data_IF_071281204892
#
_entry.id   IF_071281204892
#
_cell.length_a   1.000
_cell.length_b   1.000
_cell.length_c   1.000
_cell.angle_alpha   90.00
_cell.angle_beta   90.00
_cell.angle_gamma   90.00
#
_symmetry.space_group_name_H-M   'P 1'
#
loop_
_entity.id
_entity.type
_entity.pdbx_description
1 polymer ?
#
# COMPACT_ATOMS: atom_id res chain seq x y z
N UNK A 1 15.04 11.03 -1.66
CA UNK A 1 14.32 9.71 -0.27
C UNK A 1 13.75 8.31 -1.03
N UNK A 2 14.15 7.05 -1.01
CA UNK A 2 13.38 6.06 -1.44
C UNK A 2 13.60 5.54 -0.32
N UNK A 3 12.16 5.08 -0.11
CA UNK A 3 11.53 4.06 1.09
C UNK A 3 11.26 2.58 0.57
N UNK A 4 11.52 1.89 1.37
CA UNK A 4 11.29 0.48 1.58
C UNK A 4 9.85 0.04 2.21
N UNK A 5 8.75 -0.69 1.69
CA UNK A 5 7.75 -1.33 2.45
C UNK A 5 7.74 -2.86 2.36
N UNK A 6 6.96 -3.76 3.24
CA UNK A 6 6.69 -5.09 2.82
C UNK A 6 5.31 -4.86 3.11
N UNK A 7 4.58 -5.88 2.47
CA UNK A 7 3.24 -5.89 2.68
C UNK A 7 2.46 -7.49 2.66
N UNK A 8 2.25 -7.84 3.89
CA UNK A 8 2.09 -9.34 4.05
C UNK A 8 0.54 -10.13 4.20
N UNK A 9 0.13 -10.61 3.87
CA UNK A 9 -1.14 -11.03 3.97
C UNK A 9 -1.14 -11.82 5.49
N UNK A 10 -2.36 -11.32 6.29
CA UNK A 10 -2.69 -11.96 7.55
C UNK A 10 -3.72 -13.34 7.20
N UNK A 11 -2.80 -14.78 8.19
CA UNK A 11 -3.72 -15.99 7.45
C UNK A 11 -4.34 -15.84 9.03
N UNK A 12 -4.48 -15.39 10.29
CA UNK A 12 -5.42 -14.91 10.93
C UNK A 12 -6.57 -14.04 11.20
N UNK A 13 -7.74 -13.73 12.04
CA UNK A 13 -8.80 -12.66 12.49
C UNK A 13 -7.88 -11.41 12.98
N UNK A 14 -8.15 -10.12 12.44
CA UNK A 14 -7.15 -9.05 12.86
C UNK A 14 -7.14 -8.74 14.38
N UNK A 15 -8.35 -8.79 14.89
CA UNK A 15 -8.37 -8.93 16.65
C UNK A 15 -7.52 -10.04 17.23
N UNK A 16 -7.41 -10.79 16.53
CA UNK A 16 -5.87 -12.12 17.00
C UNK A 16 -4.67 -11.66 16.85
N UNK A 17 -4.50 -10.84 15.81
CA UNK A 17 -3.06 -10.40 15.35
C UNK A 17 -2.94 -9.16 16.41
N UNK A 18 -4.10 -8.58 16.64
CA UNK A 18 -3.91 -7.11 17.73
C UNK A 18 -3.69 -7.52 18.95
N UNK A 19 -4.21 -8.83 19.54
CA UNK A 19 -4.34 -8.71 20.75
C UNK A 19 -2.74 -9.07 21.07
N UNK A 20 -2.03 -9.76 20.16
CA UNK A 20 -0.93 -10.69 20.14
C UNK A 20 -0.38 -9.34 20.37
N UNK A 21 0.03 -8.42 19.33
CA UNK A 21 0.46 -6.93 19.51
C UNK A 21 0.75 -5.95 20.61
N UNK A 22 -0.59 -6.31 21.07
CA UNK A 22 -0.46 -5.88 22.67
C UNK A 22 -0.50 -6.57 23.47
N UNK A 23 -0.15 -7.43 23.52
CA UNK A 23 0.84 -8.35 24.47
C UNK A 23 1.99 -7.94 24.46
N UNK A 24 2.58 -7.68 23.28
CA UNK A 24 4.33 -7.35 23.11
C UNK A 24 4.19 -6.07 23.58
N UNK A 25 3.61 -5.27 24.04
CA UNK A 25 3.45 -3.75 24.65
C UNK A 25 3.37 -2.75 23.23
N UNK A 26 2.71 -3.39 22.53
CA UNK A 26 2.48 -2.17 20.85
C UNK A 26 0.71 -1.93 21.40
N UNK A 27 1.21 -0.27 20.96
CA UNK A 27 -0.40 0.27 21.33
C UNK A 27 -0.80 1.77 20.25
N UNK A 28 -2.31 1.36 19.94
CA UNK A 28 -2.82 1.84 18.78
C UNK A 28 -2.12 3.49 18.55
N UNK A 29 -2.30 3.71 17.74
CA UNK A 29 -1.45 5.16 17.26
C UNK A 29 -2.72 5.76 16.67
N UNK A 30 -2.70 4.93 15.52
CA UNK A 30 -4.00 5.86 14.69
C UNK A 30 -5.04 5.10 14.02
N UNK A 31 -5.88 5.01 13.51
CA UNK A 31 -7.24 4.61 12.98
C UNK A 31 -7.71 5.51 11.87
N UNK A 32 -7.82 4.85 10.57
CA UNK A 32 -8.48 5.50 9.49
C UNK A 32 -9.45 4.60 8.35
N UNK A 33 -10.33 5.57 7.65
CA UNK A 33 -10.70 4.85 5.98
C UNK A 33 -9.94 5.61 5.18
N UNK A 34 -9.92 4.66 4.41
CA UNK A 34 -8.88 5.17 2.75
C UNK A 34 -9.42 4.94 1.89
N UNK A 35 -9.51 5.59 0.93
CA UNK A 35 -10.09 5.42 -0.19
C UNK A 35 -9.36 5.87 -1.51
N UNK A 36 -8.82 5.18 -2.12
CA UNK A 36 -7.67 4.94 -3.49
C UNK A 36 -8.67 5.21 -4.55
N UNK A 37 -8.83 5.99 -5.64
CA UNK A 37 -8.61 6.08 -6.84
C UNK A 37 -7.82 6.17 -7.73
N UNK A 38 -7.48 4.62 -8.62
CA UNK A 38 -6.23 4.60 -9.66
C UNK A 38 -7.28 5.37 -10.95
N UNK A 39 -6.06 6.26 -11.41
CA UNK A 39 -6.33 6.51 -12.48
C UNK A 39 -5.32 5.89 -13.49
N UNK A 40 -5.62 6.16 -14.93
CA UNK A 40 -4.81 5.72 -16.17
C UNK A 40 -5.24 6.16 -17.15
N UNK A 41 -4.08 6.84 -18.08
CA UNK A 41 -4.66 6.87 -19.67
C UNK A 41 -4.45 5.90 -20.56
N UNK A 42 -4.34 4.59 -20.29
CA UNK A 42 -3.84 3.41 -20.33
C UNK A 42 -5.09 2.38 -20.21
N UNK A 43 -6.04 2.73 -19.95
CA UNK A 43 -7.59 1.90 -19.97
C UNK A 43 -7.49 0.68 -21.05
N UNK A 44 -7.34 1.57 -22.26
CA UNK A 44 -7.72 0.24 -23.14
C UNK A 44 -6.58 -0.55 -23.68
N UNK A 45 -5.53 -0.52 -22.67
CA UNK A 45 -3.82 -1.33 -22.87
C UNK A 45 -4.26 -2.58 -22.15
N UNK A 46 -5.24 -2.22 -20.93
CA UNK A 46 -5.26 -3.43 -19.99
C UNK A 46 -5.82 -4.39 -20.02
N UNK A 47 -4.73 -5.44 -19.90
CA UNK A 47 -4.63 -6.98 -19.85
C UNK A 47 -3.75 -7.52 -18.51
N UNK A 48 -4.35 -8.85 -18.55
CA UNK A 48 -3.87 -9.54 -17.03
C UNK A 48 -2.04 -9.93 -17.20
N UNK A 49 -1.39 -9.35 -18.21
CA UNK A 49 0.49 -9.31 -18.77
C UNK A 49 0.39 -8.40 -18.34
N UNK A 50 -0.01 -7.03 -18.47
CA UNK A 50 0.21 -5.63 -17.94
C UNK A 50 0.25 -4.84 -16.87
N UNK A 51 -0.95 -5.54 -16.20
CA UNK A 51 -1.30 -4.97 -14.87
C UNK A 51 -0.04 -4.04 -14.26
N UNK A 52 1.03 -4.68 -14.03
CA UNK A 52 2.22 -3.97 -13.33
C UNK A 52 2.35 -2.79 -14.06
N UNK A 53 2.64 -3.00 -15.39
CA UNK A 53 3.29 -1.87 -16.40
C UNK A 53 2.75 -0.79 -15.87
N UNK A 54 1.21 -0.97 -16.14
CA UNK A 54 -0.12 0.24 -15.83
C UNK A 54 -0.03 0.69 -14.58
N UNK A 55 0.43 -0.15 -13.65
CA UNK A 55 0.80 0.32 -12.22
C UNK A 55 2.16 0.98 -11.96
N UNK A 56 2.99 0.89 -12.53
CA UNK A 56 4.14 1.22 -12.38
C UNK A 56 4.55 2.64 -11.70
N UNK A 57 3.51 3.71 -13.22
CA UNK A 57 3.29 5.05 -12.52
C UNK A 57 1.75 5.49 -13.01
N UNK A 58 1.20 5.46 -11.48
CA UNK A 58 0.27 5.56 -10.86
C UNK A 58 -0.39 7.25 -10.78
N UNK A 59 -1.26 7.32 -10.78
CA UNK A 59 -2.15 9.20 -10.32
C UNK A 59 -3.02 7.77 -9.37
N UNK A 60 -3.14 8.46 -8.08
CA UNK A 60 -4.33 8.28 -7.28
C UNK A 60 -5.13 9.39 -7.05
N UNK A 61 -6.37 9.80 -6.36
CA UNK A 61 -7.37 10.27 -6.00
C UNK A 61 -7.80 9.55 -4.32
N UNK A 62 -6.64 10.20 -3.34
CA UNK A 62 -6.99 10.32 -1.90
C UNK A 62 -8.16 10.51 -0.83
N UNK A 63 -8.58 9.49 -0.77
CA UNK A 63 -10.05 10.24 0.77
C UNK A 63 -9.30 9.43 1.82
N UNK A 64 -8.77 9.96 3.25
CA UNK A 64 -8.53 9.57 3.95
C UNK A 64 -9.11 10.24 5.22
N UNK A 65 -10.23 9.44 5.91
CA UNK A 65 -11.48 9.90 7.04
C UNK A 65 -10.42 9.51 8.30
N UNK A 66 -10.28 10.84 9.24
CA UNK A 66 -9.97 10.39 10.29
C UNK A 66 -11.30 10.70 10.95
N UNK A 67 -10.84 10.21 12.75
CA UNK A 67 -12.10 10.91 13.03
C UNK A 67 -12.46 11.84 14.12
N UNK A 68 -11.51 12.62 13.37
CA UNK A 68 -11.80 14.28 13.38
C UNK A 68 -12.05 15.12 12.27
N UNK A 69 -11.39 14.75 11.06
CA UNK A 69 -11.29 15.02 9.83
C UNK A 69 -11.04 14.17 8.91
N UNK A 70 -11.32 14.65 7.46
CA UNK A 70 -11.06 14.16 6.13
C UNK A 70 -10.25 14.85 5.57
N UNK A 71 -8.74 14.33 4.66
CA UNK A 71 -8.01 14.86 4.22
C UNK A 71 -7.84 13.96 2.85
N UNK A 72 -7.71 14.99 1.86
CA UNK A 72 -7.87 14.88 0.70
C UNK A 72 -6.84 14.72 -0.47
N UNK A 73 -6.06 14.19 -1.02
CA UNK A 73 -4.86 14.25 -1.65
C UNK A 73 -4.62 13.69 -3.37
N UNK A 74 -3.86 14.18 -3.89
CA UNK A 74 -3.85 13.69 -5.31
C UNK A 74 -2.28 13.31 -5.24
N UNK A 75 -2.12 12.03 -5.22
CA UNK A 75 -0.84 11.20 -5.18
C UNK A 75 -0.66 10.47 -6.42
N UNK A 76 1.14 11.11 -6.76
CA UNK A 76 1.47 10.53 -7.67
C UNK A 76 2.60 9.68 -7.67
N UNK A 77 2.54 8.29 -8.03
CA UNK A 77 3.24 6.98 -7.68
C UNK A 77 3.93 6.63 -8.68
N UNK A 78 5.43 6.34 -8.51
CA UNK A 78 6.48 5.71 -9.25
C UNK A 78 7.31 4.81 -9.00
N UNK A 79 6.90 3.62 -9.36
CA UNK A 79 7.38 2.12 -8.76
C UNK A 79 8.63 1.74 -9.38
N UNK A 80 9.50 1.46 -8.98
CA UNK A 80 10.87 0.77 -9.61
C UNK A 80 10.66 -0.93 -9.30
N UNK A 81 10.70 -1.77 -10.19
CA UNK A 81 10.80 -3.19 -10.34
C UNK A 81 12.15 -4.17 -10.74
N UNK A 82 12.72 -4.99 -10.11
CA UNK A 82 13.32 -6.25 -10.59
C UNK A 82 12.78 -6.89 -11.54
N UNK A 83 13.69 -7.47 -12.01
CA UNK A 83 13.79 -8.83 -13.29
C UNK A 83 12.39 -9.55 -13.12
N UNK A 84 12.48 -10.22 -11.90
CA UNK A 84 10.88 -10.67 -11.24
C UNK A 84 10.06 -10.17 -10.81
N UNK A 85 9.91 -8.96 -11.08
CA UNK A 85 8.45 -7.97 -10.91
C UNK A 85 8.13 -7.36 -8.90
N UNK A 86 9.35 -7.81 -8.29
CA UNK A 86 9.12 -7.18 -6.99
C UNK A 86 9.91 -6.18 -7.17
N UNK A 87 8.73 -5.22 -6.42
CA UNK A 87 9.19 -3.53 -5.71
C UNK A 87 10.24 -3.15 -5.72
N UNK A 88 11.03 -2.71 -6.31
CA UNK A 88 12.64 -2.06 -5.52
C UNK A 88 12.68 -0.88 -4.77
N UNK A 89 11.92 -0.09 -5.44
CA UNK A 89 11.60 1.27 -4.57
C UNK A 89 10.26 1.95 -4.90
N UNK A 90 9.40 3.42 -4.15
CA UNK A 90 8.69 3.42 -4.27
C UNK A 90 8.79 5.14 -4.33
N UNK A 91 8.62 6.05 -5.10
CA UNK A 91 8.27 7.67 -5.31
C UNK A 91 7.10 7.65 -5.47
N UNK A 92 6.93 9.03 -4.12
CA UNK A 92 5.64 9.56 -4.00
C UNK A 92 5.29 10.87 -3.92
N UNK A 93 4.89 11.57 -4.87
CA UNK A 93 4.25 13.00 -4.58
C UNK A 93 3.01 13.51 -4.36
N UNK A 94 2.76 14.16 -2.99
CA UNK A 94 1.56 14.34 -2.83
C UNK A 94 1.27 15.89 -3.06
N UNK A 95 -0.30 16.04 -3.09
CA UNK A 95 -0.11 17.03 -3.28
C UNK A 95 -1.95 17.44 -2.49
N UNK A 96 -1.64 18.51 -1.68
CA UNK A 96 -3.25 18.82 -0.68
C UNK A 96 -4.38 18.91 -1.99
N UNK A 97 -6.05 18.54 -1.71
CA UNK A 97 -6.62 18.24 -2.81
C UNK A 97 -7.73 18.90 -1.87
N UNK A 98 -8.46 20.14 -2.10
CA UNK A 98 -10.04 20.37 -1.74
C UNK A 98 -11.20 20.03 -2.35
N UNK A 99 -11.25 19.47 -3.28
CA UNK A 99 -12.13 18.80 -4.18
C UNK A 99 -11.88 17.66 -5.25
N UNK A 100 -11.80 16.63 -4.83
CA UNK A 100 -11.16 15.53 -5.28
C UNK A 100 -12.40 15.24 -6.64
N UNK A 101 -13.56 15.51 -6.86
CA UNK A 101 -14.94 15.51 -7.63
C UNK A 101 -14.30 16.30 -9.09
N UNK A 102 -13.41 17.60 -8.50
CA UNK A 102 -12.98 18.57 -9.72
C UNK A 102 -11.75 17.60 -9.59
N UNK A 103 -10.72 17.65 -9.32
CA UNK A 103 -10.11 17.01 -9.44
C UNK A 103 -9.88 15.67 -10.60
N UNK A 104 -10.87 14.67 -10.46
CA UNK A 104 -11.23 13.40 -11.29
C UNK A 104 -11.92 13.90 -12.63
N UNK A 105 -12.49 15.22 -12.36
CA UNK A 105 -13.24 15.63 -13.88
C UNK A 105 -11.85 16.51 -14.90
N UNK A 106 -11.30 17.03 -13.88
CA UNK A 106 -9.66 17.20 -14.84
C UNK A 106 -8.96 16.49 -15.21
N UNK A 107 -9.00 15.52 -14.77
CA UNK A 107 -8.32 13.78 -15.47
C UNK A 107 -8.76 13.41 -16.42
N UNK A 108 -10.15 13.21 -16.37
CA UNK A 108 -11.07 12.73 -17.20
C UNK A 108 -10.42 13.64 -18.48
N UNK A 109 -10.67 14.92 -18.45
CA UNK A 109 -10.31 15.76 -19.45
C UNK A 109 -8.67 15.42 -20.36
N UNK A 110 -7.67 15.19 -19.17
CA UNK A 110 -6.34 14.69 -19.88
C UNK A 110 -6.59 13.27 -20.03
N UNK A 111 -7.59 12.29 -20.55
CA UNK A 111 -7.75 10.94 -21.13
C UNK A 111 -7.45 9.89 -19.84
N UNK A 112 -7.55 10.54 -18.85
CA UNK A 112 -7.72 9.12 -17.66
C UNK A 112 -8.90 8.60 -17.33
N UNK A 113 -8.77 7.64 -17.28
CA UNK A 113 -10.07 6.89 -16.42
C UNK A 113 -9.68 6.12 -15.15
N UNK A 114 -11.00 5.66 -14.80
CA UNK A 114 -10.75 5.23 -13.45
C UNK A 114 -10.06 3.43 -13.85
N UNK A 115 -9.24 3.02 -13.36
CA UNK A 115 -8.69 1.96 -13.24
C UNK A 115 -9.17 0.67 -12.24
N UNK A 116 -8.88 1.35 -10.83
CA UNK A 116 -9.33 0.35 -9.67
C UNK A 116 -9.35 1.36 -8.34
N UNK A 117 -10.74 1.34 -7.44
CA UNK A 117 -10.85 1.54 -6.46
C UNK A 117 -10.48 1.11 -5.46
N UNK A 118 -10.03 1.12 -4.28
CA UNK A 118 -9.44 0.44 -2.96
C UNK A 118 -9.83 1.12 -2.01
N UNK A 119 -10.32 0.59 -1.24
CA UNK A 119 -11.28 0.77 -0.13
C UNK A 119 -10.66 -0.02 0.62
N UNK A 120 -10.32 0.46 2.10
CA UNK A 120 -9.69 -0.32 3.30
C UNK A 120 -9.75 0.55 4.70
N UNK A 121 -9.84 -0.48 5.88
CA UNK A 121 -9.69 0.27 7.00
C UNK A 121 -8.52 0.13 7.49
N UNK A 122 -7.64 1.21 8.18
CA UNK A 122 -6.44 1.23 8.51
C UNK A 122 -5.95 0.97 10.25
N UNK A 123 -5.63 0.29 10.97
CA UNK A 123 -5.32 0.57 12.12
C UNK A 123 -3.58 0.24 12.78
N UNK A 124 -3.20 1.34 12.60
CA UNK A 124 -1.97 1.63 12.97
C UNK A 124 -1.60 1.22 14.52
N UNK A 125 -0.40 0.58 15.36
CA UNK A 125 -0.20 -0.05 16.07
C UNK A 125 1.52 0.29 16.24
N UNK A 126 2.12 0.55 17.04
CA UNK A 126 3.46 0.99 17.33
C UNK A 126 3.92 0.78 18.65
N UNK A 127 5.21 0.67 18.40
CA UNK A 127 6.55 -0.24 19.72
C UNK A 127 7.64 0.54 19.70
N UNK A 128 8.30 1.81 20.33
CA UNK A 128 9.38 2.48 19.89
C UNK A 128 9.43 2.79 18.18
N UNK A 129 10.15 2.84 17.54
CA UNK A 129 10.85 2.89 16.10
C UNK A 129 9.69 2.54 14.76
N UNK A 130 9.04 1.40 15.46
CA UNK A 130 8.00 -0.19 14.53
C UNK A 130 6.54 0.35 14.95
N UNK A 131 6.24 0.42 13.30
CA UNK A 131 4.94 0.82 13.09
C UNK A 131 5.00 -0.84 12.33
N UNK A 132 3.78 -1.07 12.23
CA UNK A 132 2.69 -1.77 11.83
C UNK A 132 1.28 -1.43 11.19
N UNK A 133 0.69 -1.18 10.07
CA UNK A 133 -0.50 -0.91 9.78
C UNK A 133 -0.97 -2.09 9.10
N UNK A 134 -2.21 -2.86 9.56
CA UNK A 134 -3.17 -3.63 9.38
C UNK A 134 -3.96 -2.97 8.16
N UNK A 135 -4.12 -3.38 7.22
CA UNK A 135 -5.32 -2.72 6.49
C UNK A 135 -5.87 -4.19 6.01
N UNK A 136 -7.11 -3.46 6.56
CA UNK A 136 -8.44 -4.60 6.08
C UNK A 136 -8.91 -3.80 4.64
N UNK A 137 -8.82 -4.86 3.68
CA UNK A 137 -8.96 -4.17 2.58
C UNK A 137 -10.29 -5.04 1.54
N UNK A 138 -11.50 -3.98 1.46
CA UNK A 138 -12.43 -4.97 0.63
C UNK A 138 -12.16 -5.86 -0.50
N UNK A 139 -12.65 -6.82 -0.61
CA UNK A 139 -12.77 -7.63 -1.40
C UNK A 139 -11.34 -8.73 -1.80
N UNK A 140 -10.10 -8.00 -0.89
CA UNK A 140 -8.94 -8.81 -0.55
C UNK A 140 -8.32 -9.33 0.63
N UNK A 141 -8.98 -8.97 1.79
CA UNK A 141 -8.75 -9.57 3.21
C UNK A 141 -7.67 -8.40 3.68
N UNK A 142 -7.07 -9.29 5.13
CA UNK A 142 -6.95 -7.97 5.81
C UNK A 142 -5.02 -8.20 5.24
N UNK A 143 -3.97 -7.33 5.51
CA UNK A 143 -2.74 -7.38 5.12
C UNK A 143 -1.92 -6.21 6.34
N UNK A 144 -0.94 -6.54 6.61
CA UNK A 144 0.18 -6.03 7.40
C UNK A 144 1.10 -5.40 6.55
N UNK A 145 1.16 -3.91 6.19
CA UNK A 145 1.83 -2.87 5.43
C UNK A 145 3.51 -2.76 6.85
N UNK A 146 4.50 -2.71 6.48
CA UNK A 146 5.74 -2.21 7.26
C UNK A 146 6.29 -1.53 6.22
N UNK A 147 6.67 -0.55 6.82
CA UNK A 147 7.46 0.55 6.08
C UNK A 147 9.10 0.68 6.78
N UNK A 148 10.01 0.73 5.91
CA UNK A 148 11.27 1.47 6.64
C UNK A 148 11.48 2.41 6.35
N UNK A 149 11.85 3.69 7.11
CA UNK A 149 11.92 5.28 7.18
C UNK A 149 13.27 5.36 6.86
N UNK A 150 14.13 4.80 6.62
CA UNK A 150 15.75 4.20 6.17
C UNK A 150 15.58 4.97 4.64
N UNK A 151 16.58 6.15 4.26
CA UNK A 151 16.86 6.29 3.01
C UNK A 151 17.73 5.17 2.35
N UNK A 152 17.12 4.62 1.04
CA UNK A 152 17.59 3.19 0.27
C UNK A 152 17.71 4.15 -0.68
N UNK A 153 18.08 5.10 -1.18
CA UNK A 153 18.51 6.14 -2.46
C UNK A 153 19.82 5.10 -3.17
N UNK A 154 20.36 5.03 -2.48
CA UNK A 154 22.04 4.67 -3.05
C UNK A 154 21.96 2.99 -1.95
N UNK A 155 21.34 2.45 -2.12
CA UNK A 155 22.05 1.17 -1.93
C UNK A 155 21.66 0.11 -3.29
N UNK A 156 21.99 -1.15 -2.61
CA UNK A 156 22.11 -2.24 -3.97
C UNK A 156 21.00 -2.72 -3.83
N UNK A 157 20.62 -3.80 -4.79
CA UNK A 157 19.30 -4.60 -4.29
C UNK A 157 19.63 -5.72 -3.68
N UNK A 158 20.61 -6.20 -3.42
CA UNK A 158 21.04 -6.83 -2.36
C UNK A 158 20.53 -6.51 -0.60
N UNK A 159 20.69 -5.24 -0.85
CA UNK A 159 20.65 -4.67 0.47
C UNK A 159 19.79 -4.88 1.16
N UNK A 160 18.55 -4.22 -0.35
CA UNK A 160 17.19 -3.88 -0.09
C UNK A 160 16.46 -5.22 0.50
N UNK A 161 16.95 -6.31 -0.73
CA UNK A 161 16.00 -7.39 -0.32
C UNK A 161 16.74 -7.96 1.40
N UNK A 162 17.80 -7.83 1.67
CA UNK A 162 18.45 -7.88 2.92
C UNK A 162 17.12 -7.31 3.73
N UNK A 163 16.87 -5.82 3.96
CA UNK A 163 16.45 -5.35 4.66
C UNK A 163 14.77 -5.75 4.70
N UNK A 164 13.99 -6.12 3.64
CA UNK A 164 12.86 -6.40 3.18
C UNK A 164 12.67 -8.38 4.36
N UNK A 165 13.76 -9.06 4.17
CA UNK A 165 13.76 -9.91 4.85
C UNK A 165 14.01 -9.75 6.77
N UNK A 166 14.72 -8.91 6.52
CA UNK A 166 15.10 -8.39 8.47
C UNK A 166 13.34 -7.84 8.46
N UNK A 167 12.89 -7.40 7.84
CA UNK A 167 11.64 -6.36 8.00
C UNK A 167 10.30 -7.78 7.91
N UNK A 168 10.40 -8.71 7.43
CA UNK A 168 9.53 -9.80 7.25
C UNK A 168 9.95 -10.81 8.64
N UNK A 169 10.90 -11.25 8.57
CA UNK A 169 11.48 -11.56 10.18
C UNK A 169 11.10 -10.88 11.32
N UNK A 170 10.83 -9.56 11.65
CA UNK A 170 10.39 -8.63 12.61
C UNK A 170 8.77 -9.14 12.97
N UNK A 171 8.09 -8.84 11.48
CA UNK A 171 6.95 -9.54 11.84
C UNK A 171 6.75 -10.65 11.87
N UNK A 172 7.06 -11.87 12.02
CA UNK A 172 7.29 -13.66 12.09
C UNK A 172 7.26 -13.48 14.05
N UNK A 173 8.40 -12.61 14.32
CA UNK A 173 8.90 -12.85 16.05
C UNK A 173 8.07 -12.10 16.69
N UNK A 174 7.25 -11.64 16.17
CA UNK A 174 5.35 -11.16 17.00
C UNK A 174 4.73 -12.31 17.04
N UNK A 175 5.24 -12.89 16.82
CA UNK A 175 4.09 -14.61 16.60
C UNK A 175 3.00 -14.41 16.02
N UNK A 176 2.71 -13.47 14.90
CA UNK A 176 1.40 -13.38 14.15
C UNK A 176 1.65 -14.12 13.11
N UNK A 177 0.24 -15.00 12.37
CA UNK A 177 0.54 -15.62 11.25
C UNK A 177 0.15 -15.10 10.06
N UNK A 178 1.55 -14.85 8.91
CA UNK A 178 1.56 -14.39 7.85
C UNK A 178 1.75 -15.50 6.95
N UNK A 179 1.45 -14.86 5.35
CA UNK A 179 2.23 -15.32 4.36
C UNK A 179 3.53 -15.26 4.20
N UNK A 180 4.08 -16.10 2.93
CA UNK A 180 5.21 -16.19 2.62
C UNK A 180 5.59 -15.27 1.96
N UNK A 181 4.52 -14.77 1.47
CA UNK A 181 4.18 -13.02 -0.19
C UNK A 181 5.17 -12.18 0.89
N UNK A 182 5.66 -11.55 0.52
CA UNK A 182 6.48 -10.10 1.38
C UNK A 182 6.05 -8.84 0.30
N UNK A 183 4.96 -8.61 -0.79
CA UNK A 183 4.68 -7.51 -1.72
C UNK A 183 3.62 -8.19 -2.03
N UNK A 184 2.78 -8.55 -1.42
CA UNK A 184 1.03 -8.28 -1.80
C UNK A 184 1.14 -6.53 -2.47
N UNK A 185 0.05 -7.04 -3.31
CA UNK A 185 -0.06 -5.57 -4.00
C UNK A 185 -1.54 -5.32 -4.52
N UNK A 186 -1.91 -4.59 -3.86
CA UNK A 186 -3.33 -4.16 -3.70
C UNK A 186 -4.22 -4.14 -4.91
N UNK A 187 -4.12 -2.93 -5.42
CA UNK A 187 -4.66 -2.35 -6.79
C UNK A 187 -4.32 -3.46 -8.01
N UNK A 188 -2.97 -4.40 -7.87
CA UNK A 188 -2.87 -5.53 -8.80
C UNK A 188 -3.65 -6.63 -8.40
N UNK A 189 -3.89 -7.24 -7.34
CA UNK A 189 -4.52 -8.16 -6.95
C UNK A 189 -6.32 -7.67 -7.43
N UNK A 190 -6.61 -7.10 -7.18
CA UNK A 190 -8.12 -6.50 -7.33
C UNK A 190 -8.75 -6.32 -8.86
N UNK A 191 -7.29 -5.50 -9.83
CA UNK A 191 -7.27 -5.52 -11.26
C UNK A 191 -7.15 -6.97 -11.76
N UNK A 192 -6.37 -7.78 -11.18
CA UNK A 192 -6.45 -9.51 -11.85
C UNK A 192 -8.13 -9.81 -11.29
N UNK A 193 -8.56 -9.72 -10.21
CA UNK A 193 -9.81 -10.40 -9.78
C UNK A 193 -10.87 -9.48 -11.04
N UNK A 194 -10.58 -8.57 -11.64
CA UNK A 194 -11.86 -7.41 -12.54
C UNK A 194 -11.43 -8.58 -13.92
N UNK A 195 -10.74 -8.79 -14.27
CA UNK A 195 -10.24 -9.46 -15.50
C UNK A 195 -10.58 -10.92 -15.83
N UNK A 196 -10.89 -11.38 -14.70
CA UNK A 196 -11.61 -13.01 -14.49
C UNK A 196 -12.70 -13.00 -15.24
#
# INVERSE_FOLDING_TARGET
MKQIEITVRLNVDVKVAIKKLEKLGYKKIRESDIEDIYLTSKLNELNKDNIQYILKKSVLLRKLKLADKEIKKITYKNKEYDEKGTVISESKINLDCSDLEKAEELFENLDFERLVVVKYHVIVYSKGTLEYAFQIVENLGTLIEYENSDDFANKSISEIDNAKEEMYNQILETGINITKEKDVKKAYELIAKSLV
#
